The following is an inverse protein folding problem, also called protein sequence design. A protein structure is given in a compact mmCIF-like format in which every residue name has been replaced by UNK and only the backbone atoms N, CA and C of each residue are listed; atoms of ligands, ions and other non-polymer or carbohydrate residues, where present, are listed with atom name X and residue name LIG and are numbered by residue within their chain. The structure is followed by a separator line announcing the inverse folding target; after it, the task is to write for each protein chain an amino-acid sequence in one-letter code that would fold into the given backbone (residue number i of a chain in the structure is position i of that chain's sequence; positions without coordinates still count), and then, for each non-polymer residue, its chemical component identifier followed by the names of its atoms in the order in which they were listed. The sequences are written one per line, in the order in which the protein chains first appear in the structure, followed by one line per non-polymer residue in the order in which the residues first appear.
data_IF_150993162682
#
_entry.id   IF_150993162682
#
_cell.length_a   1.000
_cell.length_b   1.000
_cell.length_c   1.000
_cell.angle_alpha   90.00
_cell.angle_beta   90.00
_cell.angle_gamma   90.00
#
_symmetry.space_group_name_H-M   'P 1'
#
loop_
_entity.id
_entity.type
_entity.pdbx_description
1 polymer ?
#
# COMPACT_ATOMS: atom_id res chain seq x y z
N UNK A 1 1.64 14.16 -3.20
CA UNK A 1 2.89 13.56 -4.03
C UNK A 1 2.88 12.37 -4.44
N UNK A 2 2.37 12.09 -5.86
CA UNK A 2 1.78 11.21 -6.54
C UNK A 2 2.08 10.01 -5.81
N UNK A 3 1.56 8.24 -4.83
CA UNK A 3 1.87 7.46 -4.52
C UNK A 3 1.65 6.73 -6.22
N UNK A 4 3.10 6.60 -6.41
CA UNK A 4 3.40 6.32 -8.03
C UNK A 4 3.72 4.38 -7.46
N UNK A 5 2.45 3.56 -7.41
CA UNK A 5 2.62 2.19 -7.52
C UNK A 5 4.06 1.18 -8.78
N UNK A 6 4.76 0.86 -7.80
CA UNK A 6 6.17 0.24 -8.72
C UNK A 6 5.16 -1.24 -8.94
N UNK A 7 5.28 -0.97 -10.40
CA UNK A 7 4.41 -1.88 -11.39
C UNK A 7 5.38 -3.49 -11.12
N UNK A 8 6.56 -3.32 -10.57
CA UNK A 8 7.37 -4.78 -10.77
C UNK A 8 7.15 -5.61 -9.43
N UNK A 9 6.37 -4.76 -8.58
CA UNK A 9 6.36 -4.84 -6.65
C UNK A 9 4.39 -5.34 -6.40
N UNK A 10 4.44 -6.34 -6.03
CA UNK A 10 3.25 -6.79 -5.45
C UNK A 10 2.93 -5.61 -4.33
N UNK A 11 1.93 -5.55 -4.51
CA UNK A 11 0.14 -5.14 -3.56
C UNK A 11 1.15 -5.15 -2.06
N UNK A 12 1.70 -5.96 -1.28
CA UNK A 12 1.89 -6.00 -0.33
C UNK A 12 3.59 -5.09 -0.26
N UNK A 13 4.67 -5.22 -1.07
CA UNK A 13 5.62 -4.76 -1.05
C UNK A 13 5.44 -3.50 -1.20
N UNK A 14 4.52 -3.08 -2.08
CA UNK A 14 4.25 -1.60 -2.12
C UNK A 14 3.93 -0.93 -0.68
N UNK A 15 2.73 -1.32 0.10
CA UNK A 15 2.73 -0.76 1.35
C UNK A 15 4.44 -1.34 1.98
N UNK A 16 4.67 -1.84 2.08
CA UNK A 16 5.33 -2.07 3.06
C UNK A 16 6.40 -1.57 2.66
N UNK A 17 7.28 -1.17 1.15
CA UNK A 17 8.34 -0.21 0.96
C UNK A 17 7.67 1.52 1.38
N UNK A 18 6.53 1.64 1.13
CA UNK A 18 5.75 2.99 1.54
C UNK A 18 6.00 3.36 3.28
N UNK A 19 5.87 2.20 3.78
CA UNK A 19 5.75 2.15 5.52
C UNK A 19 7.26 2.36 5.90
N UNK A 20 8.14 1.49 4.92
CA UNK A 20 9.62 1.73 5.43
C UNK A 20 10.51 3.37 4.75
N UNK A 21 9.85 3.49 4.18
CA UNK A 21 10.33 4.98 3.77
C UNK A 21 9.84 6.37 4.89
N UNK A 22 8.46 6.25 5.25
CA UNK A 22 8.05 7.44 6.05
C UNK A 22 7.92 6.98 7.51
N UNK A 23 7.73 5.80 7.94
CA UNK A 23 8.08 5.49 9.41
C UNK A 23 9.57 5.12 9.79
N UNK A 24 9.81 6.33 11.23
CA UNK A 24 11.01 6.06 11.60
C UNK A 24 11.52 4.63 11.53
N UNK A 25 12.80 4.38 11.40
CA UNK A 25 13.47 2.49 11.63
C UNK A 25 13.43 2.00 13.03
N UNK A 26 12.81 2.86 14.29
CA UNK A 26 12.77 2.01 15.72
C UNK A 26 11.99 1.34 15.73
N UNK A 27 11.26 1.25 14.62
CA UNK A 27 9.57 -0.31 15.19
C UNK A 27 9.62 -1.17 13.97
N UNK A 28 10.65 -1.72 13.20
CA UNK A 28 10.34 -2.38 12.56
C UNK A 28 9.31 -3.41 12.94
N UNK A 29 8.96 -4.23 13.85
CA UNK A 29 7.71 -5.09 14.25
C UNK A 29 6.77 -4.35 14.04
N UNK A 30 6.58 -3.41 14.49
CA UNK A 30 5.34 -2.28 14.36
C UNK A 30 5.05 -2.66 13.01
N UNK A 31 5.89 -2.39 12.18
CA UNK A 31 4.98 -1.75 10.88
C UNK A 31 5.30 -2.52 10.18
N UNK A 32 5.20 -4.02 10.40
CA UNK A 32 4.88 -5.54 9.64
C UNK A 32 3.26 -5.83 10.34
N UNK A 33 2.96 -5.89 11.79
CA UNK A 33 1.54 -5.63 12.20
C UNK A 33 0.68 -4.72 11.49
N UNK A 34 1.57 -3.01 11.21
CA UNK A 34 0.58 -2.29 10.68
C UNK A 34 -0.13 -2.79 8.67
N UNK A 35 0.90 -2.84 8.50
CA UNK A 35 0.58 -3.26 6.98
C UNK A 35 -0.36 -4.23 6.81
N UNK A 36 0.06 -5.35 7.62
CA UNK A 36 -0.84 -6.33 7.76
C UNK A 36 -2.54 -6.13 8.23
N UNK A 37 -2.21 -5.03 8.82
CA UNK A 37 -4.18 -4.76 9.23
C UNK A 37 -4.51 -3.82 8.32
N UNK A 38 -3.82 -3.07 7.92
CA UNK A 38 -4.27 -1.64 6.75
C UNK A 38 -4.64 -2.33 5.39
N UNK A 39 -3.96 -3.49 4.84
CA UNK A 39 -4.41 -4.36 3.87
C UNK A 39 -5.60 -5.48 4.18
N UNK A 40 -5.87 -5.58 5.69
CA UNK A 40 -7.07 -6.10 6.37
C UNK A 40 -8.19 -5.38 6.12
N UNK A 41 -8.12 -4.22 6.27
CA UNK A 41 -9.06 -3.39 6.88
C UNK A 41 -9.42 -2.44 5.31
N UNK A 42 -8.54 -2.50 4.47
CA UNK A 42 -8.61 -2.14 3.10
C UNK A 42 -9.57 -3.44 1.60
N UNK A 43 -9.65 -4.28 2.34
CA UNK A 43 -10.10 -5.42 1.43
C UNK A 43 -8.96 -5.75 0.47
N UNK A 44 -7.50 -5.76 0.52
CA UNK A 44 -6.65 -6.02 -0.18
C UNK A 44 -5.87 -7.70 0.23
N UNK A 45 -6.08 -8.01 1.58
CA UNK A 45 -5.61 -9.24 1.49
C UNK A 45 -5.32 -10.41 0.49
N UNK A 46 -6.50 -10.35 -0.37
CA UNK A 46 -6.88 -11.57 -1.32
C UNK A 46 -5.50 -11.42 -2.49
N UNK A 47 -5.37 -9.83 -2.74
CA UNK A 47 -4.30 -9.13 -3.52
C UNK A 47 -3.14 -9.48 -3.15
N UNK A 48 -2.72 -9.14 -2.07
CA UNK A 48 -1.52 -9.05 -1.34
C UNK A 48 -0.34 -9.57 -2.25
N UNK A 49 -0.25 -10.46 -2.51
CA UNK A 49 1.27 -11.17 -3.82
C UNK A 49 0.61 -11.10 -4.94
N UNK A 50 -0.05 -10.72 -5.19
CA UNK A 50 -0.31 -10.45 -6.96
C UNK A 50 0.71 -8.84 -7.20
N UNK A 51 1.10 -8.68 -8.62
CA UNK A 51 2.21 -7.53 -8.92
C UNK A 51 1.20 -7.01 -9.27
N UNK A 52 1.03 -5.22 -8.97
CA UNK A 52 -0.08 -4.33 -9.42
C UNK A 52 -0.10 -4.41 -11.13
N UNK A 53 1.23 -4.14 -11.42
CA UNK A 53 1.33 -4.10 -13.30
C UNK A 53 1.30 -3.04 -13.33
N UNK A 54 1.86 -2.77 -15.15
CA UNK A 54 1.78 -0.96 -15.64
C UNK A 54 0.75 -0.83 -15.50
N UNK A 55 0.80 0.85 -16.31
CA UNK A 55 -0.11 1.45 -16.67
C UNK A 55 -1.24 1.04 -17.85
N UNK A 56 0.05 0.27 -18.50
CA UNK A 56 -0.88 -0.17 -20.37
C UNK A 56 -0.95 -1.93 -19.75
N UNK A 57 -0.39 -2.54 -18.86
CA UNK A 57 -0.74 -4.10 -18.45
C UNK A 57 -0.80 -4.33 -16.84
N UNK A 58 -2.14 -4.11 -15.89
CA UNK A 58 -2.10 -3.98 -14.77
C UNK A 58 -3.10 -5.57 -14.40
N UNK A 59 -1.99 -6.06 -13.09
CA UNK A 59 -2.91 -6.98 -12.96
C UNK A 59 -4.22 -7.66 -12.12
N UNK A 60 -4.32 -6.02 -11.04
CA UNK A 60 -5.00 -5.68 -10.64
C UNK A 60 -6.42 -4.89 -11.07
N UNK A 61 -7.40 -4.43 -10.85
CA UNK A 61 -8.58 -4.11 -11.20
C UNK A 61 -8.23 -2.27 -10.67
N UNK A 62 -8.94 -1.67 -11.08
CA UNK A 62 -8.63 0.26 -11.03
C UNK A 62 -9.21 0.31 -9.66
N UNK A 63 -10.13 -0.24 -8.99
CA UNK A 63 -10.78 -0.22 -7.72
C UNK A 63 -9.78 -0.65 -6.66
N UNK A 64 -9.09 -1.95 -6.61
CA UNK A 64 -8.01 -2.31 -5.96
C UNK A 64 -6.75 -1.77 -6.42
N UNK A 65 -6.57 -0.73 -7.12
CA UNK A 65 -5.62 0.42 -7.88
C UNK A 65 -5.70 1.44 -6.62
N UNK A 66 -6.83 1.96 -6.33
CA UNK A 66 -7.58 3.23 -6.32
C UNK A 66 -7.40 2.73 -4.29
N UNK A 67 -7.46 1.93 -3.82
CA UNK A 67 -7.48 0.71 -2.81
C UNK A 67 -6.09 0.84 -1.80
N UNK A 68 -4.88 0.48 -3.05
CA UNK A 68 -3.65 -0.03 -2.85
C UNK A 68 -3.03 1.46 -2.48
N UNK A 69 -3.68 2.74 -3.36
CA UNK A 69 -2.65 4.08 -3.14
C UNK A 69 -3.35 4.74 -1.78
N UNK A 70 -4.77 4.41 -1.24
CA UNK A 70 -4.95 4.56 -0.13
C UNK A 70 -4.61 4.27 1.02
N UNK A 71 -4.23 2.50 0.87
CA UNK A 71 -3.14 1.85 1.86
C UNK A 71 -1.93 2.42 2.19
N UNK A 72 -1.31 3.04 0.84
CA UNK A 72 0.47 3.51 0.85
C UNK A 72 0.28 5.05 1.51
N UNK A 73 -1.05 6.02 1.34
CA UNK A 73 -0.99 7.29 2.33
C UNK A 73 -1.99 6.87 3.24
N UNK A 74 -2.15 5.67 3.86
CA UNK A 74 -3.18 5.53 5.01
C UNK A 74 -1.82 5.05 6.28
N UNK A 75 -0.50 4.47 5.67
CA UNK A 75 0.51 3.90 6.41
C UNK A 75 1.20 4.43 7.83
N UNK A 76 1.30 5.88 7.60
CA UNK A 76 1.48 6.96 8.67
C UNK A 76 0.42 6.82 9.63
N UNK A 77 -0.93 6.79 9.38
CA UNK A 77 -2.35 6.80 10.38
C UNK A 77 -2.18 8.33 10.32
N UNK A 78 -2.52 8.93 9.34
CA UNK A 78 -2.68 10.23 9.35
C UNK A 78 -4.29 10.67 10.29
N UNK A 79 -3.83 11.66 11.27
CA UNK A 79 -5.36 12.29 12.05
C UNK A 79 -6.48 13.05 10.41
N UNK A 80 -5.90 13.38 9.57
CA UNK A 80 -6.61 13.37 8.27
C UNK A 80 -6.36 13.24 6.71
N UNK A 81 -7.04 12.39 5.62
CA UNK A 81 -6.51 11.97 4.60
C UNK A 81 -7.17 12.69 4.06
N UNK A 82 -7.07 13.45 2.93
CA UNK A 82 -7.17 13.71 1.43
C UNK A 82 -7.15 12.71 0.44
N UNK A 83 -8.26 12.57 -0.20
CA UNK A 83 -8.09 12.07 -1.18
C UNK A 83 -8.85 12.71 -2.84
N UNK A 84 -7.94 12.94 -3.86
CA UNK A 84 -8.37 13.59 -4.91
C UNK A 84 -9.26 12.23 -5.80
#
# INVERSE_FOLDING_TARGET
MMSQLISSMTVKENVEFSAYLRLNNTKKLPKKQLDEKLLSDLILKHISNRKVGSCIKSNISNGERKRVAIAMENVISPNFLYLD
#
